data_IF_054395835706
#
_entry.id   IF_054395835706
#
_cell.length_a   1.000
_cell.length_b   1.000
_cell.length_c   1.000
_cell.angle_alpha   90.00
_cell.angle_beta   90.00
_cell.angle_gamma   90.00
#
_symmetry.space_group_name_H-M   'P 1'
#
loop_
_entity.id
_entity.type
_entity.pdbx_description
1 polymer ?
#
# COMPACT_ATOMS: atom_id res chain seq x y z
N UNK A 1 64.62 14.38 -47.76
CA UNK A 1 63.12 14.04 -48.38
C UNK A 1 62.61 13.26 -46.69
N UNK A 2 61.28 13.66 -46.60
CA UNK A 2 60.19 12.89 -45.40
C UNK A 2 60.19 11.61 -45.91
N UNK A 3 60.24 10.61 -44.73
CA UNK A 3 59.26 9.31 -44.43
C UNK A 3 58.81 9.28 -42.90
N UNK A 4 57.16 9.40 -43.00
CA UNK A 4 56.30 9.36 -42.50
C UNK A 4 55.96 7.66 -42.01
N UNK A 5 56.35 7.60 -40.77
CA UNK A 5 55.33 6.12 -40.32
C UNK A 5 54.98 6.07 -38.50
N UNK A 6 53.74 6.27 -38.52
CA UNK A 6 52.94 6.22 -37.19
C UNK A 6 52.78 5.14 -36.48
N UNK A 7 52.13 5.35 -35.17
CA UNK A 7 51.35 4.15 -34.27
C UNK A 7 52.26 3.55 -33.55
N UNK A 8 51.90 3.21 -32.55
CA UNK A 8 50.91 3.27 -31.52
C UNK A 8 51.21 2.69 -29.99
N UNK A 9 50.70 3.33 -28.89
CA UNK A 9 50.94 2.51 -27.78
C UNK A 9 50.68 3.92 -26.98
N UNK A 10 49.61 3.97 -25.96
CA UNK A 10 48.94 3.21 -24.42
C UNK A 10 49.39 3.12 -23.40
N UNK A 11 48.31 4.10 -22.73
CA UNK A 11 48.25 4.00 -21.04
C UNK A 11 48.52 5.63 -20.71
N UNK A 12 47.53 6.05 -19.50
CA UNK A 12 47.17 5.91 -18.93
C UNK A 12 45.81 6.88 -18.39
N UNK A 13 44.89 6.63 -18.09
CA UNK A 13 43.92 7.09 -17.75
C UNK A 13 42.88 6.67 -16.93
N UNK A 14 43.38 6.50 -15.90
CA UNK A 14 42.43 5.49 -14.66
C UNK A 14 42.64 6.53 -13.54
N UNK A 15 41.39 7.68 -13.18
CA UNK A 15 41.52 8.09 -11.74
C UNK A 15 40.29 8.66 -12.34
N UNK A 16 39.46 7.95 -10.91
CA UNK A 16 38.27 8.53 -10.37
C UNK A 16 36.85 8.32 -11.26
N UNK A 17 36.44 7.50 -10.69
CA UNK A 17 34.80 7.43 -11.23
C UNK A 17 34.12 6.06 -9.70
N UNK A 18 34.35 6.51 -8.36
CA UNK A 18 33.29 5.62 -7.64
C UNK A 18 31.99 6.74 -6.89
N UNK A 19 31.44 7.59 -7.90
CA UNK A 19 30.03 8.66 -7.20
C UNK A 19 29.27 7.46 -6.50
N UNK A 20 29.11 7.89 -5.25
CA UNK A 20 28.14 7.14 -4.54
C UNK A 20 26.67 7.69 -4.39
N UNK A 21 26.31 6.50 -4.43
CA UNK A 21 24.67 7.11 -4.72
C UNK A 21 23.98 6.39 -3.51
N UNK A 22 24.15 6.69 -2.18
CA UNK A 22 23.10 6.53 -1.24
C UNK A 22 22.40 7.39 -1.32
N UNK A 23 20.99 6.96 -2.04
CA UNK A 23 20.03 8.10 -2.01
C UNK A 23 19.58 7.95 -0.63
N UNK A 24 19.21 9.60 -0.18
CA UNK A 24 18.61 9.87 1.04
C UNK A 24 17.28 9.59 1.20
N UNK A 25 17.13 8.04 1.52
CA UNK A 25 15.72 7.81 1.63
C UNK A 25 14.99 8.53 2.44
N UNK A 26 14.15 9.95 1.52
CA UNK A 26 13.99 11.13 2.29
C UNK A 26 12.95 10.80 3.84
N UNK A 27 13.53 11.26 4.90
CA UNK A 27 13.13 10.75 6.01
C UNK A 27 11.74 11.50 6.39
N UNK A 28 10.50 10.77 5.96
CA UNK A 28 9.00 12.24 5.98
C UNK A 28 8.88 11.49 7.26
N UNK A 29 9.29 12.78 8.39
CA UNK A 29 8.82 12.97 9.74
C UNK A 29 7.84 13.35 9.82
N UNK A 30 7.16 14.77 9.09
CA UNK A 30 5.39 14.83 9.21
C UNK A 30 4.67 14.83 8.11
N UNK A 31 3.45 14.36 7.92
CA UNK A 31 2.43 14.00 7.26
C UNK A 31 1.38 15.18 7.93
N UNK A 32 0.34 14.97 6.38
CA UNK A 32 -1.03 15.81 7.19
C UNK A 32 -1.98 14.66 6.81
N UNK A 33 -3.19 14.95 7.50
CA UNK A 33 -4.58 14.02 7.45
C UNK A 33 -4.92 14.88 5.46
N UNK A 34 -5.20 13.81 5.14
CA UNK A 34 -6.17 14.44 3.87
C UNK A 34 -7.24 13.37 3.73
N UNK A 35 -8.71 13.86 3.26
CA UNK A 35 -9.64 13.04 2.51
C UNK A 35 -8.96 12.43 1.49
N UNK A 36 -9.88 10.92 1.75
CA UNK A 36 -9.73 10.51 0.12
C UNK A 36 -11.25 9.61 0.35
N UNK A 37 -11.56 9.18 -0.62
CA UNK A 37 -13.04 8.18 -1.34
C UNK A 37 -12.55 7.13 -1.83
N UNK A 38 -12.84 5.96 -1.90
CA UNK A 38 -13.13 4.16 -1.99
C UNK A 38 -14.42 4.16 -2.82
N UNK A 39 -14.35 3.68 -3.68
CA UNK A 39 -15.55 3.26 -4.35
C UNK A 39 -14.55 1.49 -5.28
N UNK A 40 -15.22 0.68 -4.48
CA UNK A 40 -14.42 -0.79 -4.48
C UNK A 40 -15.79 -1.70 -5.22
N UNK A 41 -15.83 -2.17 -6.35
CA UNK A 41 -16.21 -3.49 -6.27
C UNK A 41 -15.57 -4.89 -6.50
N UNK A 42 -15.83 -5.59 -5.29
CA UNK A 42 -15.37 -6.91 -5.81
C UNK A 42 -15.55 -7.93 -6.69
N UNK A 43 -14.62 -8.35 -7.54
CA UNK A 43 -15.03 -8.73 -8.61
C UNK A 43 -13.25 -10.08 -8.46
N UNK A 44 -14.50 -11.62 -8.35
CA UNK A 44 -13.81 -12.82 -8.22
C UNK A 44 -14.14 -13.29 -8.69
N UNK A 45 -13.62 -14.80 -8.86
CA UNK A 45 -14.12 -16.16 -9.36
C UNK A 45 -13.90 -17.21 -8.44
N UNK A 46 -12.68 -17.46 -7.48
CA UNK A 46 -12.79 -18.10 -6.54
C UNK A 46 -13.04 -17.95 -5.24
N UNK A 47 -13.16 -16.91 -5.00
CA UNK A 47 -13.94 -16.50 -3.48
C UNK A 47 -15.20 -15.51 -3.72
N UNK A 48 -16.22 -16.18 -2.99
CA UNK A 48 -17.63 -15.32 -2.82
C UNK A 48 -17.52 -14.51 -1.28
N UNK A 49 -17.87 -13.60 -1.21
CA UNK A 49 -18.30 -12.48 -0.29
C UNK A 49 -19.81 -12.25 -0.30
N UNK A 50 -19.96 -12.21 1.36
CA UNK A 50 -21.35 -11.47 1.78
C UNK A 50 -20.74 -10.05 1.45
N UNK A 51 -22.25 -9.01 1.41
CA UNK A 51 -21.87 -7.34 1.46
C UNK A 51 -20.92 -7.15 2.93
N UNK A 52 -21.23 -7.69 3.74
CA UNK A 52 -20.78 -7.37 5.22
C UNK A 52 -19.61 -8.17 5.14
N UNK A 53 -19.34 -9.38 5.22
CA UNK A 53 -17.87 -9.73 5.05
C UNK A 53 -16.30 -9.27 4.07
N UNK A 54 -17.51 -8.41 3.04
CA UNK A 54 -16.49 -7.88 2.45
C UNK A 54 -15.98 -6.39 2.63
N UNK A 55 -17.13 -5.75 3.36
CA UNK A 55 -17.30 -4.63 3.63
C UNK A 55 -16.45 -4.62 5.31
N UNK A 56 -16.27 -5.54 6.43
CA UNK A 56 -15.44 -5.74 7.09
C UNK A 56 -14.04 -5.73 6.69
N UNK A 57 -13.86 -6.75 5.90
CA UNK A 57 -12.22 -7.16 5.60
C UNK A 57 -11.61 -5.82 4.73
N UNK A 58 -12.63 -5.32 3.85
CA UNK A 58 -12.01 -3.86 3.93
C UNK A 58 -11.56 -2.65 4.67
N UNK A 59 -12.73 -2.80 5.40
CA UNK A 59 -12.19 -1.74 6.88
C UNK A 59 -11.17 -2.19 7.73
N UNK A 60 -11.49 -3.40 7.60
CA UNK A 60 -9.90 -3.93 8.43
C UNK A 60 -8.22 -3.18 7.25
N UNK A 61 -8.57 -3.74 6.72
CA UNK A 61 -7.72 -3.51 5.15
C UNK A 61 -7.36 -1.84 5.62
N UNK A 62 -8.41 -0.93 5.14
CA UNK A 62 -7.97 0.44 5.71
C UNK A 62 -7.67 0.90 6.69
N UNK A 63 -7.98 0.20 7.76
CA UNK A 63 -7.01 0.88 9.06
C UNK A 63 -5.86 0.07 9.22
N UNK A 64 -5.31 -1.17 9.02
CA UNK A 64 -3.83 -1.66 8.76
C UNK A 64 -3.42 -0.73 7.61
N UNK A 65 -3.72 -0.27 6.49
CA UNK A 65 -2.76 0.87 5.87
C UNK A 65 -2.58 2.20 6.36
N UNK A 66 -3.32 2.52 7.78
CA UNK A 66 -2.99 3.45 8.06
C UNK A 66 -4.47 4.73 8.14
N UNK A 67 -6.00 4.37 7.39
CA UNK A 67 -6.88 5.32 7.54
C UNK A 67 -6.92 5.49 8.91
N UNK A 68 -7.35 7.14 9.25
CA UNK A 68 -7.88 7.44 10.18
C UNK A 68 -9.00 7.13 10.87
N UNK A 69 -8.97 6.41 12.40
CA UNK A 69 -10.13 5.57 12.78
C UNK A 69 -11.21 6.51 13.20
N UNK A 70 -10.78 7.82 13.59
CA UNK A 70 -12.26 8.82 13.84
C UNK A 70 -13.08 9.09 12.42
N UNK A 71 -12.80 9.09 11.59
CA UNK A 71 -13.59 9.42 10.06
C UNK A 71 -13.98 8.25 9.51
N UNK A 72 -12.83 7.10 9.57
CA UNK A 72 -13.30 6.11 8.95
C UNK A 72 -14.98 5.94 8.80
N UNK A 73 -15.84 5.84 7.54
CA UNK A 73 -16.75 5.37 7.20
C UNK A 73 -17.11 4.86 6.08
N UNK A 74 -17.55 3.50 6.19
CA UNK A 74 -17.66 1.86 5.17
C UNK A 74 -18.78 1.73 5.15
N UNK A 75 -19.35 1.77 4.11
CA UNK A 75 -20.54 1.16 3.76
C UNK A 75 -20.60 0.23 2.45
N UNK A 76 -21.20 -1.12 3.17
CA UNK A 76 -21.91 -2.00 1.91
C UNK A 76 -22.71 -1.40 0.76
N UNK A 77 -22.32 -1.57 -0.71
CA UNK A 77 -22.67 -1.18 -1.93
C UNK A 77 -23.36 -2.35 -2.58
N UNK A 78 -24.79 -2.68 -3.44
CA UNK A 78 -24.59 -3.29 -4.63
C UNK A 78 -25.41 -4.65 -3.61
N UNK A 79 -25.58 -4.64 -2.41
CA UNK A 79 -26.60 -5.48 -1.46
C UNK A 79 -27.92 -5.56 -1.72
N UNK A 80 -28.12 -6.73 -2.74
CA UNK A 80 -29.38 -6.78 -3.12
C UNK A 80 -29.65 -8.13 -2.53
N UNK A 81 -28.98 -8.95 -2.26
CA UNK A 81 -29.44 -10.36 -1.67
C UNK A 81 -29.76 -10.58 -0.01
N UNK A 82 -29.52 -9.45 0.83
CA UNK A 82 -29.54 -9.15 2.53
C UNK A 82 -28.10 -9.57 2.76
N UNK A 83 -28.12 -9.40 4.18
CA UNK A 83 -26.78 -9.54 5.13
C UNK A 83 -26.80 -11.15 5.03
N UNK A 84 -24.77 -11.34 5.23
CA UNK A 84 -24.32 -12.34 5.41
C UNK A 84 -24.75 -13.75 4.31
N UNK A 85 -25.17 -13.34 3.38
CA UNK A 85 -24.97 -14.29 2.18
C UNK A 85 -24.66 -13.57 1.40
N UNK A 86 -23.43 -14.49 0.35
CA UNK A 86 -22.77 -14.05 -0.93
C UNK A 86 -23.87 -13.47 -2.12
N UNK A 87 -23.50 -12.41 -2.38
CA UNK A 87 -24.01 -11.59 -3.33
C UNK A 87 -23.38 -11.71 -4.77
N UNK A 88 -24.07 -11.55 -6.08
CA UNK A 88 -22.69 -10.56 -7.05
C UNK A 88 -22.59 -9.60 -6.43
N UNK A 89 -21.33 -9.29 -7.17
CA UNK A 89 -20.35 -8.39 -7.14
C UNK A 89 -20.64 -6.88 -6.04
N UNK A 90 -20.28 -7.51 -4.76
CA UNK A 90 -20.03 -7.20 -3.47
C UNK A 90 -19.20 -5.91 -3.33
N UNK A 91 -19.92 -5.06 -3.56
CA UNK A 91 -19.02 -3.69 -3.23
C UNK A 91 -19.00 -2.73 -1.45
N UNK A 92 -18.12 -2.23 -1.56
CA UNK A 92 -17.72 -1.00 -0.50
C UNK A 92 -17.54 0.49 -1.40
N UNK A 93 -18.55 1.28 -0.45
CA UNK A 93 -18.08 3.15 -0.61
C UNK A 93 -17.27 3.28 0.80
N UNK A 94 -16.28 4.03 1.07
CA UNK A 94 -15.64 4.44 2.03
C UNK A 94 -15.16 5.85 1.82
N UNK A 95 -15.39 6.64 3.10
CA UNK A 95 -14.58 7.99 3.27
C UNK A 95 -13.81 7.68 4.47
N UNK A 96 -12.06 8.42 3.96
CA UNK A 96 -11.37 8.20 5.14
C UNK A 96 -10.71 9.50 5.24
N UNK A 97 -9.89 9.76 6.42
CA UNK A 97 -8.61 10.58 6.12
C UNK A 97 -7.24 9.66 5.95
N UNK A 98 -6.23 9.68 4.75
CA UNK A 98 -4.94 9.45 5.19
C UNK A 98 -3.59 9.89 5.29
N UNK A 99 -2.56 9.41 5.50
CA UNK A 99 -1.80 10.34 5.81
C UNK A 99 -1.06 10.55 4.71
N UNK A 100 -0.65 12.08 4.32
CA UNK A 100 0.34 12.20 3.10
C UNK A 100 1.69 13.26 3.27
N UNK A 101 2.63 12.70 2.80
CA UNK A 101 4.06 13.96 3.17
C UNK A 101 3.77 15.26 3.32
N UNK A 102 3.96 16.59 4.38
CA UNK A 102 3.69 17.42 4.39
C UNK A 102 5.21 18.15 3.02
N UNK A 103 4.38 18.27 1.45
CA UNK A 103 5.02 19.26 0.80
C UNK A 103 4.51 20.38 -0.16
N UNK A 104 4.62 20.60 -0.90
CA UNK A 104 3.65 21.41 -2.05
C UNK A 104 2.21 21.47 -2.28
N UNK A 105 1.68 19.98 -2.24
CA UNK A 105 0.38 20.06 -2.38
C UNK A 105 -0.31 20.14 -1.27
N UNK A 106 -0.10 19.89 -0.26
CA UNK A 106 -0.49 19.65 1.13
C UNK A 106 -1.40 21.42 1.21
N UNK A 107 -2.72 20.80 1.24
CA UNK A 107 -3.97 22.15 1.85
C UNK A 107 -3.39 23.01 3.21
N UNK A 108 -3.58 24.10 2.67
CA UNK A 108 -3.62 25.34 3.33
C UNK A 108 -4.02 25.04 4.57
N UNK A 109 -3.23 25.26 5.94
CA UNK A 109 -3.71 25.01 7.30
C UNK A 109 -4.30 23.38 8.03
N UNK A 110 -3.67 22.61 7.07
CA UNK A 110 -3.50 21.04 7.68
C UNK A 110 -2.43 21.09 8.27
N UNK A 111 -3.30 20.65 9.71
CA UNK A 111 -2.24 20.22 11.13
C UNK A 111 -0.91 19.21 10.88
N UNK A 112 0.40 19.58 10.87
CA UNK A 112 1.31 18.90 11.08
C UNK A 112 1.28 17.89 11.82
N UNK A 113 1.37 16.30 11.91
CA UNK A 113 1.34 15.36 12.35
C UNK A 113 2.79 14.50 12.49
N UNK A 114 2.90 13.90 13.39
CA UNK A 114 4.65 13.23 13.37
C UNK A 114 4.17 11.41 12.88
N UNK A 115 4.84 11.27 12.28
CA UNK A 115 5.16 10.25 11.41
C UNK A 115 6.12 9.17 11.79
N UNK A 116 5.89 7.76 11.07
CA UNK A 116 6.60 6.77 11.30
C UNK A 116 6.05 5.89 10.52
N UNK A 117 7.19 5.32 9.61
CA UNK A 117 6.96 3.85 8.59
C UNK A 117 6.77 2.71 9.50
N UNK A 118 5.87 1.92 8.78
CA UNK A 118 5.66 0.86 9.74
C UNK A 118 4.88 -0.45 8.86
N UNK A 119 5.93 -1.71 8.72
CA UNK A 119 5.51 -2.29 7.50
C UNK A 119 4.35 -3.30 8.14
N UNK A 120 3.64 -3.58 6.91
CA UNK A 120 2.39 -4.20 7.13
C UNK A 120 2.18 -5.53 6.10
N UNK A 121 1.08 -6.35 6.47
CA UNK A 121 0.87 -7.78 5.81
C UNK A 121 -0.49 -7.56 5.99
N UNK A 122 -1.03 -6.96 4.02
CA UNK A 122 -2.57 -7.26 3.79
C UNK A 122 -2.68 -8.25 3.94
N UNK A 123 -2.53 -9.30 3.36
CA UNK A 123 -2.95 -10.78 3.53
C UNK A 123 -3.22 -11.28 5.10
N UNK A 124 -3.03 -10.98 6.01
CA UNK A 124 -3.41 -11.19 7.47
C UNK A 124 -4.95 -10.74 7.91
N UNK A 125 -5.70 -11.66 8.55
CA UNK A 125 -5.51 -12.86 9.07
C UNK A 125 -5.73 -13.86 8.01
N UNK A 126 -5.28 -14.59 7.66
CA UNK A 126 -6.08 -15.88 6.53
C UNK A 126 -6.70 -16.46 7.77
N UNK A 127 -8.36 -16.17 7.21
CA UNK A 127 -9.47 -16.62 7.82
C UNK A 127 -9.89 -17.82 6.41
N UNK A 128 -10.58 -18.67 6.48
CA UNK A 128 -10.72 -20.11 5.39
C UNK A 128 -11.51 -19.05 4.41
N UNK A 129 -11.81 -18.34 4.34
CA UNK A 129 -12.03 -17.18 3.53
C UNK A 129 -11.16 -16.57 2.70
N UNK A 130 -9.73 -16.66 3.57
CA UNK A 130 -8.34 -15.83 2.60
C UNK A 130 -7.76 -17.08 1.75
N UNK A 131 -8.17 -18.49 1.93
CA UNK A 131 -7.97 -19.12 0.99
C UNK A 131 -8.36 -19.08 -0.65
N UNK A 132 -9.52 -18.20 -0.63
CA UNK A 132 -9.53 -17.45 -1.71
C UNK A 132 -9.23 -16.06 -2.12
N UNK A 133 -8.40 -15.51 -1.41
CA UNK A 133 -8.25 -14.25 -1.14
C UNK A 133 -7.60 -13.15 -2.41
N UNK A 134 -6.69 -14.59 -3.37
CA UNK A 134 -5.99 -13.87 -4.54
C UNK A 134 -6.22 -12.88 -5.03
N UNK A 135 -7.75 -13.18 -5.80
CA UNK A 135 -8.27 -11.82 -6.48
C UNK A 135 -8.68 -10.77 -6.12
N UNK A 136 -9.08 -10.70 -4.74
CA UNK A 136 -9.19 -9.67 -3.57
C UNK A 136 -7.62 -9.05 -2.92
N UNK A 137 -6.47 -9.50 -3.10
CA UNK A 137 -5.42 -9.35 -2.53
C UNK A 137 -4.83 -8.27 -4.07
N UNK A 138 -4.87 -8.77 -4.65
CA UNK A 138 -4.88 -8.47 -6.29
C UNK A 138 -5.29 -6.95 -6.30
N UNK A 139 -6.36 -6.85 -6.24
CA UNK A 139 -7.65 -5.82 -6.52
C UNK A 139 -7.28 -4.66 -5.20
N UNK A 140 -7.12 -5.25 -3.91
CA UNK A 140 -6.41 -4.47 -2.72
C UNK A 140 -5.49 -3.40 -3.01
N UNK A 141 -4.23 -4.36 -3.85
CA UNK A 141 -2.73 -4.12 -4.33
C UNK A 141 -2.79 -2.59 -5.84
N UNK A 142 -4.26 -2.99 -6.61
CA UNK A 142 -4.33 -2.06 -7.79
C UNK A 142 -5.30 -1.08 -7.10
N UNK A 143 -6.22 -0.75 -6.44
CA UNK A 143 -7.03 0.21 -6.10
C UNK A 143 -7.12 0.50 -4.60
N UNK A 144 -6.64 0.06 -3.71
CA UNK A 144 -6.97 0.50 -2.46
C UNK A 144 -5.35 0.90 -1.76
N UNK A 145 -3.98 0.61 -2.08
CA UNK A 145 -2.76 0.77 -1.69
C UNK A 145 -2.54 2.49 -2.18
N UNK A 146 -2.77 2.69 -3.95
CA UNK A 146 -2.89 3.67 -4.21
C UNK A 146 -3.42 5.11 -3.64
N UNK A 147 -4.63 4.95 -2.49
CA UNK A 147 -5.00 5.91 -1.91
C UNK A 147 -3.71 6.10 -0.85
N UNK A 148 -2.72 5.80 -0.39
CA UNK A 148 -1.88 5.49 1.01
C UNK A 148 -0.50 5.59 -0.12
N UNK A 149 0.00 6.80 1.44
CA UNK A 149 1.23 7.09 1.09
C UNK A 149 1.99 5.76 1.78
N UNK A 150 2.43 4.78 0.71
CA UNK A 150 3.04 3.34 1.10
C UNK A 150 4.50 3.33 -0.26
N UNK A 151 5.43 2.57 0.23
CA UNK A 151 6.54 1.55 0.04
C UNK A 151 7.17 0.39 0.04
N UNK A 152 8.03 -0.02 -0.54
CA UNK A 152 8.77 -1.21 -0.28
C UNK A 152 7.23 -2.52 -0.20
N UNK A 153 6.43 -1.98 -1.64
CA UNK A 153 5.30 -2.76 -1.50
C UNK A 153 6.12 -4.49 -2.06
N UNK A 154 5.74 -5.15 -1.72
CA UNK A 154 6.02 -6.85 -2.14
C UNK A 154 4.95 -6.98 -2.29
N UNK A 155 4.88 -7.66 -3.15
CA UNK A 155 3.38 -8.78 -3.63
C UNK A 155 3.75 -10.07 -4.19
N UNK A 156 3.54 -11.21 -4.40
CA UNK A 156 3.39 -12.32 -4.49
C UNK A 156 1.75 -13.22 -4.59
N UNK A 157 2.31 -14.09 -5.76
CA UNK A 157 0.88 -14.76 -6.10
C UNK A 157 1.60 -15.88 -6.56
N UNK A 158 0.58 -17.18 -6.25
CA UNK A 158 0.89 -18.57 -7.06
C UNK A 158 -0.72 -18.94 -7.42
N UNK A 159 -1.57 -18.59 -7.23
CA UNK A 159 -2.93 -18.16 -7.39
C UNK A 159 -3.33 -18.91 -8.85
N UNK A 160 -4.07 -20.23 -8.57
CA UNK A 160 -4.81 -20.68 -10.12
C UNK A 160 -6.08 -20.30 -9.64
N UNK A 161 -6.79 -19.96 -11.28
CA UNK A 161 -8.17 -19.35 -11.30
C UNK A 161 -9.48 -20.78 -10.59
N UNK A 162 -10.47 -20.61 -10.15
CA UNK A 162 -11.05 -21.33 -9.62
C UNK A 162 -10.77 -22.93 -8.61
N UNK A 163 -9.00 -22.14 -7.96
CA UNK A 163 -8.13 -22.83 -7.35
C UNK A 163 -8.29 -22.23 -5.43
N UNK A 164 -8.46 -23.12 -4.56
CA UNK A 164 -8.46 -22.41 -3.28
C UNK A 164 -6.69 -22.52 -3.07
N UNK A 165 -6.11 -21.98 -3.24
CA UNK A 165 -4.59 -22.07 -2.43
C UNK A 165 -4.27 -21.13 -1.56
N UNK A 166 -4.49 -22.32 -0.12
CA UNK A 166 -3.88 -21.37 1.02
C UNK A 166 -2.91 -20.77 0.92
N UNK A 167 -2.58 -19.34 1.22
CA UNK A 167 -1.10 -18.96 1.18
C UNK A 167 -0.56 -18.34 0.22
N UNK A 168 -1.76 -18.32 -0.98
CA UNK A 168 -0.97 -18.55 -2.25
C UNK A 168 -0.90 -17.05 -2.77
N UNK A 169 -1.20 -16.17 -2.05
CA UNK A 169 -0.92 -14.88 -1.92
C UNK A 169 -0.17 -14.55 -0.88
N UNK A 170 0.61 -12.62 -1.06
CA UNK A 170 0.81 -12.10 -0.17
C UNK A 170 1.05 -10.89 -0.44
N UNK A 171 0.55 -9.90 0.48
CA UNK A 171 1.09 -8.64 -0.28
C UNK A 171 1.43 -8.03 1.26
N UNK A 172 2.99 -7.40 1.39
CA UNK A 172 3.33 -6.39 1.93
C UNK A 172 3.63 -4.94 1.59
N UNK A 173 3.51 -4.05 2.87
CA UNK A 173 4.08 -2.84 2.36
C UNK A 173 4.87 -2.50 3.69
N UNK A 174 5.53 -0.70 3.44
CA UNK A 174 5.29 -0.33 4.73
C UNK A 174 4.20 1.22 4.29
N UNK A 175 3.71 1.18 4.99
CA UNK A 175 2.78 2.61 5.12
C UNK A 175 3.05 2.99 6.52
N UNK A 176 2.69 5.08 6.00
CA UNK A 176 2.82 5.93 6.98
C UNK A 176 1.80 5.79 7.91
N UNK A 177 1.80 5.78 9.21
CA UNK A 177 1.16 5.61 10.56
C UNK A 177 1.38 6.84 11.51
N UNK A 178 0.78 7.03 12.32
CA UNK A 178 0.98 8.56 13.43
C UNK A 178 2.01 7.71 14.10
N UNK A 179 3.17 9.07 14.54
CA UNK A 179 4.06 8.41 15.55
C UNK A 179 3.43 7.79 16.78
N UNK A 180 4.44 7.37 17.92
CA UNK A 180 4.17 6.57 18.55
C UNK A 180 4.15 8.30 19.51
N UNK A 181 3.45 8.22 21.10
CA UNK A 181 3.24 9.29 21.80
C UNK A 181 4.69 9.13 22.52
N UNK A 182 5.73 10.34 22.80
CA UNK A 182 6.75 10.35 23.47
C UNK A 182 6.74 9.65 24.98
N UNK A 183 7.05 9.05 25.52
CA UNK A 183 7.51 8.58 26.75
C UNK A 183 7.25 9.42 27.24
N UNK A 184 6.71 9.57 28.81
CA UNK A 184 6.49 10.51 29.74
C UNK A 184 8.65 10.43 30.49
N UNK A 185 9.29 11.91 30.22
CA UNK A 185 10.58 11.93 31.18
C UNK A 185 10.02 11.64 32.30
N UNK A 186 10.70 10.65 32.74
CA UNK A 186 10.58 10.28 34.31
C UNK A 186 11.56 11.46 35.18
N UNK A 187 10.92 12.49 36.01
CA UNK A 187 11.64 13.74 36.50
C UNK A 187 12.36 13.01 37.55
#
# INVERSE_FOLDING_TARGET
>A
MRAIRPTTLCSAWLLLMACQGAQAEESVTQASWVPRELHFTYQGFTAKYSCDGLSDRIKEVLLLLGARKQDLQVSPIGCSGGYGRPTPFPGVSAKMSVLEPIGPKTPAGAAPVAVAWRNVDVSRPQSLAAAGDCELTEQIKQSILPLFTVRNVEYNSTCVPHQLTPGGTSLKADVLVPAPAPAPSAG
#
